data_IF_724546274626
#
_entry.id   IF_724546274626
#
_cell.length_a   1.000
_cell.length_b   1.000
_cell.length_c   1.000
_cell.angle_alpha   90.00
_cell.angle_beta   90.00
_cell.angle_gamma   90.00
#
_symmetry.space_group_name_H-M   'P 1'
#
loop_
_entity.id
_entity.type
_entity.pdbx_description
1 polymer ?
#
# COMPACT_ATOMS: atom_id res chain seq x y z
N UNK A 1 -60.28 -28.47 -18.62
CA UNK A 1 -59.09 -28.90 -18.45
C UNK A 1 -58.80 -27.25 -18.97
N UNK A 2 -58.82 -26.70 -18.00
CA UNK A 2 -58.53 -25.05 -18.49
C UNK A 2 -57.94 -24.26 -17.29
N UNK A 3 -57.63 -25.08 -15.87
CA UNK A 3 -57.19 -24.44 -14.72
C UNK A 3 -55.58 -25.25 -14.43
N UNK A 4 -54.76 -25.23 -15.76
CA UNK A 4 -53.53 -25.38 -15.28
C UNK A 4 -52.63 -24.23 -15.73
N UNK A 5 -53.41 -23.38 -16.54
CA UNK A 5 -52.85 -22.44 -16.76
C UNK A 5 -52.46 -20.87 -15.65
N UNK A 6 -53.03 -21.01 -15.23
CA UNK A 6 -53.02 -20.04 -14.21
C UNK A 6 -52.19 -20.02 -12.57
N UNK A 7 -51.58 -21.09 -12.76
CA UNK A 7 -50.31 -21.18 -11.41
C UNK A 7 -49.15 -21.21 -11.72
N UNK A 8 -48.66 -20.69 -13.13
CA UNK A 8 -47.31 -20.69 -13.62
C UNK A 8 -46.85 -19.27 -13.79
N UNK A 9 -47.68 -18.26 -13.47
CA UNK A 9 -48.11 -16.59 -13.29
C UNK A 9 -47.24 -15.74 -12.49
N UNK A 10 -47.56 -16.66 -10.97
CA UNK A 10 -47.05 -16.26 -10.12
C UNK A 10 -46.11 -16.37 -9.62
N UNK A 11 -44.61 -17.37 -9.88
CA UNK A 11 -43.82 -17.74 -9.61
C UNK A 11 -42.33 -17.26 -10.17
N UNK A 12 -42.41 -15.88 -11.37
CA UNK A 12 -41.49 -15.22 -11.70
C UNK A 12 -41.13 -13.62 -10.70
N UNK A 13 -41.86 -13.50 -9.39
CA UNK A 13 -41.97 -12.28 -9.47
C UNK A 13 -41.29 -12.24 -7.78
N UNK A 14 -40.24 -13.26 -7.41
CA UNK A 14 -39.73 -13.32 -6.33
C UNK A 14 -38.47 -13.52 -6.43
N UNK A 15 -37.16 -12.60 -7.32
CA UNK A 15 -36.24 -12.65 -7.64
C UNK A 15 -35.68 -11.50 -6.36
N UNK A 16 -35.18 -11.89 -5.57
CA UNK A 16 -35.04 -10.48 -4.60
C UNK A 16 -33.48 -10.23 -5.81
N UNK A 17 -33.43 -8.84 -6.44
CA UNK A 17 -31.96 -8.49 -6.98
C UNK A 17 -31.20 -8.02 -5.53
N UNK A 18 -30.32 -9.25 -5.10
CA UNK A 18 -29.84 -8.63 -4.12
C UNK A 18 -28.37 -8.62 -4.60
N UNK A 19 -27.96 -7.22 -5.39
CA UNK A 19 -27.02 -6.82 -6.36
C UNK A 19 -26.81 -5.49 -5.49
N UNK A 20 -26.68 -5.86 -4.24
CA UNK A 20 -26.16 -4.44 -3.17
C UNK A 20 -24.47 -4.66 -3.03
N UNK A 21 -23.25 -4.82 -4.43
CA UNK A 21 -22.41 -4.14 -4.38
C UNK A 21 -22.52 -2.76 -3.33
N UNK A 22 -22.73 -3.18 -2.29
CA UNK A 22 -22.57 -2.12 -0.45
C UNK A 22 -20.71 -2.29 -1.34
N UNK A 23 -20.11 -1.20 -1.95
CA UNK A 23 -18.76 -0.73 -1.65
C UNK A 23 -19.21 0.42 -0.70
N UNK A 24 -19.06 -0.57 0.77
CA UNK A 24 -18.42 -0.48 2.00
C UNK A 24 -17.40 0.75 1.86
N UNK A 25 -17.48 1.83 1.44
CA UNK A 25 -16.62 2.70 1.60
C UNK A 25 -16.43 2.73 2.80
N UNK A 26 -15.34 2.59 3.19
CA UNK A 26 -15.09 1.74 5.03
C UNK A 26 -14.46 2.97 5.31
N UNK A 27 -15.28 3.98 5.83
CA UNK A 27 -14.68 5.25 6.44
C UNK A 27 -13.46 4.86 6.98
N UNK A 28 -12.34 5.56 6.48
CA UNK A 28 -11.12 5.68 6.41
C UNK A 28 -10.87 5.99 8.65
N UNK A 29 -10.72 5.27 9.41
CA UNK A 29 -10.31 5.79 10.84
C UNK A 29 -9.66 6.73 10.60
N UNK A 30 -10.31 8.38 10.83
CA UNK A 30 -9.79 9.20 10.92
C UNK A 30 -8.85 9.13 11.93
N UNK A 31 -7.19 9.18 11.95
CA UNK A 31 -6.70 9.34 13.21
C UNK A 31 -7.21 10.22 14.26
N UNK A 32 -7.99 9.86 15.45
CA UNK A 32 -8.20 10.22 16.76
C UNK A 32 -6.91 10.57 17.15
N UNK A 33 -5.76 10.99 17.40
CA UNK A 33 -4.68 11.92 17.84
C UNK A 33 -4.57 11.44 19.38
N UNK A 34 -4.93 10.46 20.43
CA UNK A 34 -5.14 10.02 21.13
C UNK A 34 -3.89 10.28 21.65
N UNK A 35 -3.63 11.69 22.28
CA UNK A 35 -2.23 11.70 22.51
C UNK A 35 -1.97 11.35 24.62
N UNK A 36 -0.92 10.12 24.68
CA UNK A 36 -0.97 9.10 25.34
C UNK A 36 -0.21 7.79 24.94
N UNK A 37 0.53 7.27 24.25
CA UNK A 37 1.52 6.48 23.94
C UNK A 37 2.87 7.40 23.97
N UNK A 38 3.50 7.19 25.14
CA UNK A 38 4.96 7.18 25.30
C UNK A 38 5.41 5.98 24.50
N UNK A 39 5.16 6.63 22.72
CA UNK A 39 5.86 5.97 21.86
C UNK A 39 7.10 6.55 21.48
N UNK A 40 8.14 5.84 21.54
CA UNK A 40 9.39 6.60 20.72
C UNK A 40 8.97 7.03 19.83
N UNK A 41 8.60 8.59 19.23
CA UNK A 41 8.62 9.04 18.47
C UNK A 41 9.48 9.06 17.61
N UNK A 42 9.59 8.40 16.23
CA UNK A 42 10.82 8.21 15.66
C UNK A 42 10.56 9.79 14.84
N UNK A 43 11.56 10.79 15.43
CA UNK A 43 10.79 11.64 14.13
C UNK A 43 10.63 11.64 12.83
N UNK A 44 9.78 11.40 12.35
CA UNK A 44 9.74 11.12 10.35
C UNK A 44 10.54 13.12 10.85
N UNK A 45 11.67 12.92 9.97
CA UNK A 45 12.30 13.88 9.83
C UNK A 45 12.20 14.22 8.00
N UNK A 46 11.34 16.10 8.27
CA UNK A 46 10.72 16.70 7.28
C UNK A 46 11.46 16.04 5.89
N UNK A 47 11.44 15.14 5.69
CA UNK A 47 12.25 14.99 3.99
C UNK A 47 12.56 16.44 3.10
N UNK A 48 13.64 17.15 3.85
CA UNK A 48 14.32 18.43 3.53
C UNK A 48 14.92 18.21 1.79
N UNK A 49 14.12 18.22 0.66
CA UNK A 49 15.02 17.90 -0.52
C UNK A 49 14.64 16.93 -1.29
N UNK A 50 14.81 16.75 -2.14
CA UNK A 50 14.60 16.03 -3.38
C UNK A 50 14.60 14.28 -3.00
N UNK A 51 14.35 14.40 -1.79
CA UNK A 51 14.30 12.70 -1.04
C UNK A 51 13.25 11.47 -1.89
N UNK A 52 13.24 11.02 -1.93
CA UNK A 52 11.92 9.59 -2.29
C UNK A 52 10.86 9.10 -1.09
N UNK A 53 9.72 9.41 -1.13
CA UNK A 53 9.33 8.80 0.37
C UNK A 53 8.85 7.33 0.43
N UNK A 54 9.47 6.84 -0.44
CA UNK A 54 9.36 5.32 -0.48
C UNK A 54 10.40 4.58 0.70
N UNK A 55 11.44 5.60 1.25
CA UNK A 55 12.62 5.14 2.46
C UNK A 55 12.55 6.37 3.42
N UNK A 56 11.58 6.07 4.39
CA UNK A 56 11.43 6.65 4.95
C UNK A 56 12.32 7.22 6.07
N UNK A 57 13.39 5.95 6.08
CA UNK A 57 14.45 6.17 7.29
C UNK A 57 15.63 6.45 6.59
N UNK A 58 15.82 6.60 5.64
CA UNK A 58 17.32 7.54 4.70
C UNK A 58 17.01 8.13 3.32
N UNK A 59 17.45 9.11 2.96
CA UNK A 59 17.23 10.02 2.38
C UNK A 59 17.69 9.86 0.97
N UNK A 60 17.69 8.96 0.23
CA UNK A 60 17.20 8.55 -1.27
C UNK A 60 17.39 9.57 -2.41
N UNK A 61 17.99 10.10 -3.12
CA UNK A 61 17.36 11.55 -4.01
C UNK A 61 17.04 10.92 -5.03
N UNK A 62 15.98 11.56 -5.50
CA UNK A 62 15.49 11.24 -6.77
C UNK A 62 16.19 11.88 -7.88
N UNK A 63 16.48 11.64 -9.09
CA UNK A 63 17.32 12.19 -10.33
C UNK A 63 18.55 12.49 -10.22
N UNK A 64 19.24 11.43 -9.14
CA UNK A 64 20.42 11.79 -9.01
C UNK A 64 21.34 10.12 -9.74
N UNK A 65 20.68 9.22 -10.45
CA UNK A 65 20.95 8.05 -10.62
C UNK A 65 19.80 6.85 -9.88
N UNK A 66 20.86 5.73 -10.31
CA UNK A 66 20.48 4.70 -9.45
C UNK A 66 21.21 4.63 -8.20
N UNK A 67 20.14 3.74 -6.88
CA UNK A 67 20.75 3.36 -5.87
C UNK A 67 20.90 1.94 -5.64
N UNK A 68 22.47 1.70 -5.48
CA UNK A 68 22.53 0.19 -5.32
C UNK A 68 22.91 -0.44 -3.44
N UNK A 69 22.87 -1.51 -3.37
CA UNK A 69 23.23 -1.80 -1.53
C UNK A 69 24.65 -1.95 -1.87
N UNK A 70 25.30 -1.59 -1.02
CA UNK A 70 26.44 -1.45 -0.88
C UNK A 70 26.95 -2.74 -0.07
N UNK A 71 27.86 -3.34 -0.87
CA UNK A 71 28.49 -4.60 -1.00
C UNK A 71 27.87 -5.81 -1.88
N UNK A 72 26.98 -5.37 -2.16
CA UNK A 72 26.12 -5.78 -3.33
C UNK A 72 27.09 -5.93 -4.54
N UNK A 73 26.08 -6.80 -5.87
CA UNK A 73 26.67 -6.41 -7.36
C UNK A 73 26.16 -5.53 -7.87
N UNK A 74 25.40 -4.03 -7.57
CA UNK A 74 25.02 -3.43 -8.38
C UNK A 74 26.59 -2.58 -8.57
N UNK A 75 25.92 -1.54 -9.82
CA UNK A 75 27.26 -0.54 -10.12
C UNK A 75 26.81 0.76 -10.14
N UNK A 76 26.20 1.26 -9.15
CA UNK A 76 25.98 2.98 -9.05
C UNK A 76 25.21 3.00 -9.79
N UNK A 77 25.55 4.76 -10.11
CA UNK A 77 26.41 5.28 -9.25
C UNK A 77 26.45 6.01 -8.08
N UNK A 78 24.92 5.80 -6.77
CA UNK A 78 25.08 5.58 -5.86
C UNK A 78 24.73 4.50 -5.00
N UNK A 79 25.78 4.35 -3.83
CA UNK A 79 25.07 3.22 -2.87
C UNK A 79 24.24 3.78 -1.90
N UNK A 80 23.77 2.38 -0.82
CA UNK A 80 22.62 2.57 0.51
C UNK A 80 23.71 1.74 1.23
N UNK A 81 23.77 1.67 2.64
CA UNK A 81 24.29 1.05 3.44
C UNK A 81 22.49 0.29 3.83
N UNK A 82 22.38 -1.16 4.23
CA UNK A 82 21.24 -1.69 4.46
C UNK A 82 21.35 -1.99 5.90
N UNK A 83 20.20 -2.51 6.69
CA UNK A 83 18.82 -2.73 5.84
C UNK A 83 18.07 -1.41 5.85
N UNK A 84 17.17 -1.11 4.69
CA UNK A 84 16.99 -0.23 4.32
C UNK A 84 14.86 -0.08 4.18
N UNK A 85 14.40 0.69 5.24
CA UNK A 85 12.36 0.26 5.02
C UNK A 85 12.26 0.81 3.78
N UNK A 86 11.43 0.00 3.34
CA UNK A 86 10.93 0.56 2.14
C UNK A 86 9.17 0.24 2.32
N UNK A 87 8.70 1.63 1.17
CA UNK A 87 7.13 1.42 1.83
C UNK A 87 6.41 2.15 0.22
N UNK A 88 5.46 1.69 -0.01
CA UNK A 88 4.44 1.59 -0.76
C UNK A 88 5.10 1.56 -2.47
N UNK A 89 6.82 1.75 -2.49
CA UNK A 89 7.18 1.84 -3.57
C UNK A 89 8.88 1.63 -3.58
N UNK A 90 9.31 0.82 -4.65
CA UNK A 90 10.56 1.13 -4.96
C UNK A 90 11.25 1.26 -6.08
N UNK A 91 11.29 2.77 -6.01
CA UNK A 91 11.80 2.75 -8.10
C UNK A 91 13.91 2.45 -7.74
N UNK A 92 14.27 1.67 -7.24
CA UNK A 92 15.52 1.19 -7.13
C UNK A 92 15.85 0.06 -6.99
N UNK A 93 14.75 -0.56 -6.47
CA UNK A 93 14.71 -1.78 -6.42
C UNK A 93 15.46 -2.58 -5.41
N UNK A 94 15.62 -2.13 -4.48
CA UNK A 94 16.25 -2.41 -3.17
C UNK A 94 15.32 -3.49 -2.31
N UNK A 95 14.72 -3.71 -2.27
CA UNK A 95 13.36 -4.62 -1.94
C UNK A 95 12.95 -5.67 -3.00
N UNK A 96 14.18 -6.46 -3.75
CA UNK A 96 14.00 -7.64 -4.33
C UNK A 96 12.73 -8.35 -3.72
N UNK A 97 12.54 -8.97 -2.59
CA UNK A 97 11.68 -10.02 -2.21
C UNK A 97 10.41 -9.38 -1.86
N UNK A 98 10.29 -8.11 -1.98
CA UNK A 98 9.28 -7.44 -1.27
C UNK A 98 8.66 -7.56 -0.35
N UNK A 99 9.64 -7.90 0.49
CA UNK A 99 9.28 -7.67 2.02
C UNK A 99 9.11 -6.79 3.06
N UNK A 100 9.47 -5.44 2.59
CA UNK A 100 9.43 -4.14 3.25
C UNK A 100 10.94 -3.86 3.49
N UNK A 101 11.98 -4.48 3.39
CA UNK A 101 13.35 -4.38 3.78
C UNK A 101 14.30 -4.43 2.62
N UNK A 102 15.12 -3.39 2.44
CA UNK A 102 15.62 -3.54 1.22
C UNK A 102 17.11 -3.55 1.57
N UNK A 103 18.35 -4.29 0.75
CA UNK A 103 19.66 -4.16 1.17
C UNK A 103 19.77 -5.44 2.61
N UNK A 104 19.64 -6.53 2.47
CA UNK A 104 19.19 -7.23 3.93
C UNK A 104 20.52 -8.23 3.40
#
# INVERSE_FOLDING_TARGET
>A
MRWLSVLLAVLVALMPAASACENERQAEPTPTATAGAKGTKVPVSPQRGNCSPCYPDVCLKVGVGDYDCAGGSGNGPNYVNGPVRVVGCDPFGLDRDGDGWGCQ
#
